data_IF_932999882380
#
_entry.id   IF_932999882380
#
_cell.length_a   1.000
_cell.length_b   1.000
_cell.length_c   1.000
_cell.angle_alpha   90.00
_cell.angle_beta   90.00
_cell.angle_gamma   90.00
#
_symmetry.space_group_name_H-M   'P 1'
#
loop_
_entity.id
_entity.type
_entity.pdbx_description
1 polymer ?
#
# COMPACT_ATOMS: atom_id res chain seq x y z
N UNK A 1 25.54 -34.45 22.79
CA UNK A 1 24.51 -34.36 21.30
C UNK A 1 23.25 -33.84 22.17
N UNK A 2 23.13 -32.51 20.92
CA UNK A 2 21.82 -32.08 21.20
C UNK A 2 22.07 -30.39 21.53
N UNK A 3 22.52 -29.64 20.78
CA UNK A 3 22.33 -28.57 20.17
C UNK A 3 22.94 -27.28 19.44
N UNK A 4 22.67 -27.84 17.89
CA UNK A 4 23.06 -27.43 16.79
C UNK A 4 22.12 -27.74 15.53
N UNK A 5 20.93 -27.65 16.01
CA UNK A 5 19.79 -27.77 14.68
C UNK A 5 18.40 -26.80 14.91
N UNK A 6 18.38 -25.56 15.38
CA UNK A 6 17.08 -24.79 15.52
C UNK A 6 17.78 -23.46 14.71
N UNK A 7 18.79 -23.18 14.38
CA UNK A 7 19.50 -21.67 13.47
C UNK A 7 19.55 -21.85 12.36
N UNK A 8 19.17 -22.88 11.48
CA UNK A 8 19.39 -23.07 10.24
C UNK A 8 17.70 -23.01 9.37
N UNK A 9 16.50 -22.78 9.95
CA UNK A 9 15.08 -23.08 9.23
C UNK A 9 14.63 -21.86 9.10
N UNK A 10 15.15 -20.01 9.20
CA UNK A 10 14.87 -18.59 9.72
C UNK A 10 15.05 -18.19 8.27
N UNK A 11 16.11 -18.65 7.29
CA UNK A 11 16.74 -18.11 6.09
C UNK A 11 16.24 -18.82 4.53
N UNK A 12 15.44 -19.90 4.59
CA UNK A 12 14.58 -20.21 3.70
C UNK A 12 13.39 -19.73 2.81
N UNK A 13 12.81 -18.60 3.59
CA UNK A 13 11.32 -18.53 3.39
C UNK A 13 11.42 -17.21 2.53
N UNK A 14 12.38 -16.32 3.08
CA UNK A 14 12.37 -14.97 2.02
C UNK A 14 13.06 -14.51 0.94
N UNK A 15 13.53 -15.91 -0.02
CA UNK A 15 13.75 -16.01 -1.40
C UNK A 15 12.85 -16.73 -2.02
N UNK A 16 11.77 -17.72 -2.29
CA UNK A 16 10.86 -18.60 -2.79
C UNK A 16 9.33 -17.58 -3.50
N UNK A 17 9.86 -16.31 -2.94
CA UNK A 17 8.71 -15.22 -3.41
C UNK A 17 9.19 -14.90 -4.57
N UNK A 18 10.35 -14.66 -5.09
CA UNK A 18 11.18 -14.07 -6.48
C UNK A 18 11.27 -14.80 -8.01
N UNK A 19 10.66 -15.94 -7.62
CA UNK A 19 10.67 -17.17 -8.65
C UNK A 19 9.26 -17.43 -9.11
N UNK A 20 8.32 -16.73 -8.30
CA UNK A 20 7.04 -17.03 -8.65
C UNK A 20 6.01 -16.04 -10.08
N UNK A 21 7.35 -15.90 -10.73
CA UNK A 21 7.12 -14.80 -12.21
C UNK A 21 7.18 -15.22 -13.10
N UNK A 22 7.14 -17.11 -13.56
CA UNK A 22 7.38 -17.25 -14.82
C UNK A 22 6.68 -18.67 -14.67
N UNK A 23 5.69 -18.74 -15.44
CA UNK A 23 4.85 -20.06 -15.91
C UNK A 23 4.36 -20.92 -15.23
N UNK A 24 2.86 -20.58 -14.96
CA UNK A 24 1.95 -21.46 -15.06
C UNK A 24 2.15 -23.05 -14.84
N UNK A 25 2.45 -23.46 -13.08
CA UNK A 25 2.58 -24.65 -12.61
C UNK A 25 2.67 -24.89 -11.51
N UNK A 26 2.29 -23.95 -10.48
CA UNK A 26 2.59 -23.29 -8.99
C UNK A 26 1.58 -24.54 -8.41
N UNK A 27 0.06 -25.00 -8.71
CA UNK A 27 -0.65 -25.54 -7.84
C UNK A 27 -0.27 -27.07 -7.31
N UNK A 28 -0.08 -27.37 -7.87
CA UNK A 28 0.61 -28.68 -8.04
C UNK A 28 1.93 -29.18 -7.06
N UNK A 29 3.10 -28.16 -6.90
CA UNK A 29 3.88 -27.88 -6.14
C UNK A 29 3.71 -27.45 -4.53
N UNK A 30 2.88 -26.70 -4.43
CA UNK A 30 2.20 -26.37 -2.86
C UNK A 30 1.97 -27.43 -2.16
N UNK A 31 1.10 -28.09 -2.99
CA UNK A 31 0.50 -29.13 -2.27
C UNK A 31 1.07 -30.56 -1.76
N UNK A 32 2.44 -30.57 -2.52
CA UNK A 32 3.14 -31.58 -2.46
C UNK A 32 4.07 -31.04 -0.92
N UNK A 33 4.80 -29.76 -1.43
CA UNK A 33 5.26 -29.21 -0.32
C UNK A 33 5.02 -29.22 0.99
N UNK A 34 3.44 -28.71 1.23
CA UNK A 34 2.61 -28.90 2.36
C UNK A 34 2.57 -30.22 3.14
N UNK A 35 2.40 -31.35 2.01
CA UNK A 35 2.36 -32.84 2.88
C UNK A 35 3.86 -33.10 3.16
N UNK A 36 5.07 -33.14 2.40
CA UNK A 36 6.26 -33.15 2.84
C UNK A 36 6.77 -32.19 4.01
N UNK A 37 6.24 -31.57 4.41
CA UNK A 37 6.76 -30.42 5.57
C UNK A 37 6.07 -30.87 7.25
N UNK A 38 4.90 -31.26 6.93
CA UNK A 38 4.66 -31.89 8.17
C UNK A 38 3.47 -30.67 8.52
N UNK A 39 3.12 -29.24 7.66
CA UNK A 39 2.63 -28.20 8.18
C UNK A 39 1.52 -28.45 8.79
N UNK A 40 0.36 -28.25 10.16
CA UNK A 40 -0.73 -28.97 10.39
C UNK A 40 -1.59 -27.96 9.20
N UNK A 41 -2.82 -28.97 8.84
CA UNK A 41 -3.60 -27.85 8.12
C UNK A 41 -4.61 -26.90 9.11
N UNK A 42 -4.13 -25.38 8.90
CA UNK A 42 -4.83 -24.48 9.31
C UNK A 42 -5.88 -23.73 8.69
N UNK A 43 -6.60 -22.91 9.30
CA UNK A 43 -7.67 -22.34 8.09
C UNK A 43 -6.90 -21.32 7.60
N UNK A 44 -6.15 -20.65 7.96
CA UNK A 44 -5.22 -20.09 6.99
C UNK A 44 -4.20 -20.46 5.56
N UNK A 45 -3.85 -21.84 6.00
CA UNK A 45 -3.27 -22.62 5.12
C UNK A 45 -4.20 -22.92 3.57
N UNK A 46 -5.32 -23.16 4.43
CA UNK A 46 -6.38 -23.81 3.25
C UNK A 46 -7.18 -22.36 2.40
N UNK A 47 -7.26 -20.62 3.10
CA UNK A 47 -7.14 -19.85 2.47
C UNK A 47 -6.33 -19.64 1.34
N UNK A 48 -5.22 -19.94 1.83
CA UNK A 48 -4.42 -19.01 0.62
C UNK A 48 -3.92 -20.82 -0.79
N UNK A 49 -4.21 -21.73 -0.05
CA UNK A 49 -4.23 -22.69 -0.84
C UNK A 49 -5.34 -22.69 -2.22
N UNK A 50 -6.34 -22.27 -1.34
CA UNK A 50 -7.89 -22.03 -2.27
C UNK A 50 -7.65 -20.47 -3.50
N UNK A 51 -6.55 -19.87 -2.81
CA UNK A 51 -6.55 -18.43 -3.77
C UNK A 51 -5.82 -18.72 -4.59
N UNK A 52 -4.65 -19.62 -4.83
CA UNK A 52 -3.62 -19.84 -5.65
C UNK A 52 -4.06 -20.91 -6.41
N UNK A 53 -5.18 -21.73 -6.39
CA UNK A 53 -5.41 -22.80 -7.71
C UNK A 53 -6.09 -21.70 -9.06
N UNK A 54 -5.44 -21.70 -9.70
CA UNK A 54 -6.05 -21.45 -11.18
C UNK A 54 -7.07 -22.55 -11.82
N UNK A 55 -8.47 -21.48 -11.44
CA UNK A 55 -9.67 -23.09 -12.36
C UNK A 55 -9.41 -23.19 -13.39
N UNK A 56 -9.13 -23.95 -14.03
CA UNK A 56 -9.56 -24.85 -15.59
C UNK A 56 -10.38 -25.72 -15.19
N UNK A 57 -11.94 -25.59 -15.46
CA UNK A 57 -12.98 -26.78 -15.71
C UNK A 57 -13.33 -27.47 -14.72
N UNK A 58 -14.08 -27.05 -13.83
CA UNK A 58 -15.79 -28.00 -13.37
C UNK A 58 -16.96 -27.22 -13.69
N UNK A 59 -17.37 -27.52 -15.13
CA UNK A 59 -18.80 -27.85 -15.62
C UNK A 59 -19.55 -28.81 -14.24
N UNK A 60 -20.28 -28.65 -14.12
CA UNK A 60 -21.78 -29.42 -13.69
C UNK A 60 -21.62 -30.03 -12.43
N UNK A 61 -21.89 -29.13 -11.10
CA UNK A 61 -23.28 -29.37 -10.94
C UNK A 61 -23.41 -28.95 -9.18
N UNK A 62 -23.97 -27.77 -9.67
CA UNK A 62 -24.68 -26.75 -8.28
C UNK A 62 -25.86 -26.19 -8.81
N UNK A 63 -26.83 -26.54 -8.29
CA UNK A 63 -27.90 -25.27 -8.82
C UNK A 63 -27.51 -24.04 -8.49
N UNK A 64 -27.92 -22.67 -9.45
CA UNK A 64 -27.83 -21.37 -8.94
C UNK A 64 -28.27 -21.35 -8.00
N UNK A 65 -27.13 -20.40 -6.98
CA UNK A 65 -27.89 -19.73 -5.86
C UNK A 65 -27.66 -18.31 -6.40
N UNK A 66 -29.18 -17.83 -7.01
CA UNK A 66 -29.95 -16.49 -7.41
C UNK A 66 -28.77 -15.27 -6.52
N UNK A 67 -27.41 -15.13 -6.96
CA UNK A 67 -27.26 -13.64 -6.78
C UNK A 67 -27.63 -12.82 -8.10
N UNK A 68 -28.98 -12.74 -8.28
CA UNK A 68 -29.44 -11.43 -8.98
C UNK A 68 -29.90 -10.55 -7.57
N UNK A 69 -28.81 -9.55 -7.96
CA UNK A 69 -28.93 -8.03 -7.39
C UNK A 69 -27.78 -7.09 -8.24
N UNK A 70 -28.51 -6.51 -9.61
CA UNK A 70 -27.59 -5.25 -9.66
C UNK A 70 -27.63 -4.41 -8.65
N UNK A 71 -26.33 -3.95 -8.31
CA UNK A 71 -26.00 -3.33 -7.02
C UNK A 71 -26.81 -1.65 -7.86
N UNK A 72 -27.62 -0.78 -7.12
CA UNK A 72 -28.08 0.35 -7.52
C UNK A 72 -27.75 1.34 -8.27
N UNK A 73 -28.08 1.37 -8.69
CA UNK A 73 -27.41 2.74 -9.41
C UNK A 73 -28.21 4.39 -9.76
N UNK A 74 -27.57 5.29 -9.64
CA UNK A 74 -27.83 6.67 -9.51
C UNK A 74 -27.39 7.75 -10.34
N UNK A 75 -28.63 8.71 -10.95
CA UNK A 75 -27.86 9.46 -11.29
C UNK A 75 -27.64 11.00 -10.65
N UNK A 76 -26.67 11.49 -10.85
CA UNK A 76 -26.53 12.90 -9.85
C UNK A 76 -27.84 13.16 -9.55
N UNK A 77 -28.93 13.85 -10.27
CA UNK A 77 -30.35 13.72 -9.92
C UNK A 77 -30.81 12.79 -8.60
N UNK A 78 -31.10 12.24 -9.26
CA UNK A 78 -31.31 11.13 -8.14
C UNK A 78 -30.52 10.86 -6.73
N UNK A 79 -28.95 11.03 -6.40
CA UNK A 79 -28.46 11.23 -5.64
C UNK A 79 -29.30 12.26 -4.69
N UNK A 80 -29.18 13.59 -5.36
CA UNK A 80 -29.47 14.72 -4.92
C UNK A 80 -30.86 14.46 -3.61
N UNK A 81 -31.55 13.64 -4.05
CA UNK A 81 -33.00 13.25 -2.93
C UNK A 81 -32.30 12.89 -1.71
N UNK A 82 -31.34 12.44 -1.66
CA UNK A 82 -30.96 11.68 -0.40
C UNK A 82 -29.70 12.75 0.68
N UNK A 83 -30.23 13.98 0.80
CA UNK A 83 -29.57 14.65 1.39
C UNK A 83 -29.48 15.29 3.26
N UNK A 84 -30.87 14.14 3.47
CA UNK A 84 -30.90 14.31 4.97
C UNK A 84 -31.70 15.22 5.22
N UNK A 85 -32.30 16.24 4.19
CA UNK A 85 -33.46 16.88 4.54
C UNK A 85 -35.03 16.40 5.02
N UNK A 86 -35.83 17.16 5.68
CA UNK A 86 -37.22 16.51 6.14
C UNK A 86 -37.97 15.86 5.13
N UNK A 87 -37.71 15.91 3.22
CA UNK A 87 -37.99 15.32 2.52
C UNK A 87 -37.78 14.16 2.04
N UNK A 88 -36.35 14.15 2.34
CA UNK A 88 -34.92 13.24 2.14
C UNK A 88 -35.35 11.69 2.11
N UNK A 89 -35.03 10.94 1.29
CA UNK A 89 -35.16 9.55 0.82
C UNK A 89 -33.73 8.61 1.75
N UNK A 90 -33.33 9.61 1.87
CA UNK A 90 -32.41 9.07 3.36
C UNK A 90 -30.93 10.22 3.27
N UNK A 91 -29.96 9.90 3.96
CA UNK A 91 -28.45 10.18 3.42
C UNK A 91 -27.12 9.57 3.00
N UNK A 92 -27.62 10.60 1.89
CA UNK A 92 -26.18 9.50 0.76
C UNK A 92 -25.19 10.57 0.23
N UNK A 93 -24.18 9.98 0.47
CA UNK A 93 -23.01 10.43 -0.53
C UNK A 93 -21.95 9.69 -1.29
N UNK A 94 -21.88 10.47 -2.59
CA UNK A 94 -20.32 9.50 -2.83
C UNK A 94 -18.70 9.80 -3.19
N UNK A 95 -18.15 8.54 -3.02
CA UNK A 95 -16.34 9.29 -3.30
C UNK A 95 -16.25 8.47 -4.40
N UNK A 96 -15.77 8.65 -5.96
CA UNK A 96 -15.03 8.38 -6.94
C UNK A 96 -16.36 7.21 -7.54
N UNK A 97 -17.34 8.00 -7.73
CA UNK A 97 -18.89 7.50 -7.96
C UNK A 97 -19.35 5.95 -7.11
N UNK A 98 -18.64 5.72 -5.87
CA UNK A 98 -18.96 5.22 -4.87
C UNK A 98 -20.63 5.23 -3.83
N UNK A 99 -21.30 5.02 -3.73
CA UNK A 99 -22.13 5.56 -2.77
C UNK A 99 -22.27 5.27 -1.54
N UNK A 100 -22.23 5.88 -0.08
CA UNK A 100 -22.60 5.60 1.24
C UNK A 100 -23.81 6.00 1.88
N UNK A 101 -24.00 5.06 2.39
CA UNK A 101 -25.33 5.49 3.40
C UNK A 101 -24.72 6.47 4.71
N UNK A 102 -24.41 7.50 5.18
CA UNK A 102 -23.85 7.96 6.18
C UNK A 102 -24.82 8.62 7.17
N UNK A 103 -25.65 7.54 7.40
CA UNK A 103 -26.76 7.84 8.41
C UNK A 103 -26.34 7.66 9.59
N UNK A 104 -25.02 6.74 10.13
CA UNK A 104 -24.43 6.41 10.96
C UNK A 104 -23.12 7.62 11.77
N UNK A 105 -23.31 9.03 10.70
CA UNK A 105 -22.37 10.35 10.78
C UNK A 105 -23.68 11.48 10.62
N UNK A 106 -24.89 10.73 10.86
CA UNK A 106 -26.06 12.11 10.93
C UNK A 106 -25.69 13.35 11.39
N UNK A 107 -25.34 13.32 12.29
CA UNK A 107 -25.09 15.46 13.01
C UNK A 107 -23.63 15.77 11.72
N UNK A 108 -23.12 15.30 11.08
CA UNK A 108 -22.38 15.43 10.47
C UNK A 108 -22.75 15.91 9.08
N UNK A 109 -23.38 15.51 8.07
CA UNK A 109 -23.87 15.05 7.18
C UNK A 109 -24.93 16.32 6.70
N UNK A 110 -26.61 15.65 7.98
CA UNK A 110 -27.47 16.14 7.70
C UNK A 110 -27.61 18.00 7.96
N UNK A 111 -28.66 18.48 7.00
CA UNK A 111 -28.64 19.88 7.26
C UNK A 111 -28.50 20.49 8.74
N UNK A 112 -27.43 21.37 8.76
CA UNK A 112 -27.22 22.24 10.21
C UNK A 112 -25.78 21.35 10.35
N UNK A 113 -25.71 20.41 9.68
CA UNK A 113 -23.74 19.45 10.19
C UNK A 113 -22.80 20.40 9.03
N UNK A 114 -21.63 20.11 9.87
CA UNK A 114 -20.29 20.89 9.40
C UNK A 114 -19.97 20.07 8.15
N UNK A 115 -20.51 19.00 7.89
CA UNK A 115 -20.28 18.49 6.17
C UNK A 115 -21.53 18.18 5.13
N UNK A 116 -22.59 19.22 5.85
CA UNK A 116 -23.66 19.33 5.25
C UNK A 116 -23.89 19.30 3.26
N UNK A 117 -22.61 19.91 2.99
CA UNK A 117 -22.69 19.97 2.07
C UNK A 117 -22.24 18.81 0.75
N UNK A 118 -22.00 17.68 1.36
CA UNK A 118 -21.13 16.27 0.66
C UNK A 118 -22.84 15.79 0.58
N UNK A 119 -23.66 15.98 1.24
CA UNK A 119 -24.95 15.31 1.07
C UNK A 119 -25.72 15.21 -0.30
N UNK A 120 -26.34 13.51 -0.89
CA UNK A 120 -26.77 13.71 -1.82
C UNK A 120 -26.03 14.36 -3.37
N UNK A 121 -24.67 14.20 -2.89
CA UNK A 121 -23.69 14.62 -4.31
C UNK A 121 -22.38 13.86 -4.20
N UNK A 122 -21.67 13.32 -5.59
CA UNK A 122 -20.16 12.78 -5.71
C UNK A 122 -19.30 14.53 -5.65
N UNK A 123 -18.82 14.38 -4.75
CA UNK A 123 -17.66 15.55 -4.27
C UNK A 123 -16.20 14.56 -4.07
N UNK A 124 -15.97 14.10 -4.26
CA UNK A 124 -14.66 13.41 -4.08
C UNK A 124 -13.51 14.81 -4.42
N UNK A 125 -13.31 15.84 -5.44
CA UNK A 125 -12.38 16.34 -5.23
C UNK A 125 -12.26 17.53 -3.99
N UNK A 126 -13.46 17.77 -3.60
CA UNK A 126 -13.40 18.44 -2.17
C UNK A 126 -13.12 17.86 -0.38
N UNK A 127 -12.95 16.71 -0.54
CA UNK A 127 -11.97 15.71 0.25
C UNK A 127 -10.43 15.77 0.44
N UNK A 128 -9.50 16.16 -0.71
CA UNK A 128 -8.30 16.77 -1.10
C UNK A 128 -8.22 18.05 -1.50
N UNK A 129 -8.86 19.01 -2.11
CA UNK A 129 -8.95 20.22 -2.08
C UNK A 129 -8.89 20.84 -0.93
N UNK A 130 -9.82 20.57 0.08
CA UNK A 130 -10.76 21.39 1.20
C UNK A 130 -11.57 22.33 0.40
N UNK A 131 -11.98 22.71 -1.03
CA UNK A 131 -12.91 23.73 -1.75
C UNK A 131 -14.17 23.28 -1.45
N UNK A 132 -14.71 23.62 -0.45
CA UNK A 132 -16.43 23.92 0.04
C UNK A 132 -17.15 24.53 -0.92
N UNK A 133 -16.74 25.18 -1.62
CA UNK A 133 -17.91 25.49 -2.93
C UNK A 133 -18.00 24.85 -3.92
N UNK A 134 -19.08 25.39 -4.84
CA UNK A 134 -19.91 24.92 -5.60
C UNK A 134 -18.95 24.41 -6.78
N UNK A 135 -17.79 25.09 -6.79
CA UNK A 135 -16.75 25.22 -7.63
C UNK A 135 -15.41 23.90 -7.37
N UNK A 136 -15.57 23.31 -6.35
CA UNK A 136 -14.71 22.74 -5.41
C UNK A 136 -15.64 21.20 -4.96
N UNK A 137 -16.80 21.25 -4.85
CA UNK A 137 -17.82 20.29 -4.87
C UNK A 137 -18.63 19.59 -5.83
N UNK A 138 -17.65 19.02 -6.69
CA UNK A 138 -17.50 18.42 -7.86
C UNK A 138 -16.55 16.66 -8.07
N UNK A 139 -16.97 16.07 -8.89
CA UNK A 139 -16.70 14.63 -9.31
C UNK A 139 -15.25 14.79 -9.73
N UNK A 140 -14.53 15.38 -10.29
CA UNK A 140 -13.24 15.89 -11.45
C UNK A 140 -12.33 15.70 -10.29
N UNK A 141 -11.24 14.58 -10.36
CA UNK A 141 -10.03 14.42 -10.31
C UNK A 141 -9.00 13.85 -11.48
N UNK A 142 -9.30 14.25 -12.32
CA UNK A 142 -8.38 14.09 -13.78
C UNK A 142 -6.63 14.51 -13.51
N UNK A 143 -6.94 15.91 -12.81
CA UNK A 143 -5.67 16.60 -12.69
C UNK A 143 -4.39 16.02 -11.05
N UNK A 144 -5.39 15.60 -10.58
CA UNK A 144 -4.34 14.77 -9.41
C UNK A 144 -3.33 13.98 -9.22
N UNK A 145 -2.48 14.34 -8.67
CA UNK A 145 -0.84 14.13 -8.32
C UNK A 145 -0.76 12.99 -7.22
N UNK A 146 0.17 12.10 -7.37
CA UNK A 146 0.69 10.97 -6.38
C UNK A 146 -0.36 11.01 -5.21
N UNK A 147 0.35 12.31 -4.72
CA UNK A 147 0.18 13.00 -3.08
C UNK A 147 -1.29 12.67 -3.00
N UNK A 148 -1.92 13.55 -3.74
CA UNK A 148 -3.53 13.41 -3.65
C UNK A 148 -4.30 12.27 -4.08
N UNK A 149 -3.72 11.67 -4.60
CA UNK A 149 -4.24 9.98 -5.13
C UNK A 149 -3.78 9.27 -3.86
N UNK A 150 -3.14 9.39 -3.32
CA UNK A 150 -2.65 8.58 -1.83
C UNK A 150 -3.70 8.82 -0.60
N UNK A 151 -3.92 10.30 -0.33
CA UNK A 151 -5.12 10.99 0.24
C UNK A 151 -6.72 10.53 -0.09
N UNK A 152 -6.92 10.44 -1.81
CA UNK A 152 -7.92 10.14 -1.97
C UNK A 152 -7.86 8.49 -1.41
N UNK A 153 -7.36 7.78 -1.55
CA UNK A 153 -7.56 6.15 -1.59
C UNK A 153 -8.00 6.03 0.56
N UNK A 154 -7.06 6.91 1.20
CA UNK A 154 -6.84 6.93 2.32
C UNK A 154 -8.53 7.14 2.96
N UNK A 155 -9.23 8.20 2.26
CA UNK A 155 -10.66 8.61 1.93
C UNK A 155 -11.62 7.44 2.14
N UNK A 156 -11.21 7.14 0.52
CA UNK A 156 -12.13 5.90 0.29
C UNK A 156 -12.06 4.61 1.37
N UNK A 157 -11.11 4.48 1.84
CA UNK A 157 -11.10 3.19 2.54
C UNK A 157 -11.70 3.20 3.93
N UNK A 158 -11.59 4.61 4.33
CA UNK A 158 -12.15 5.06 5.50
C UNK A 158 -13.82 4.79 5.56
N UNK A 159 -14.50 5.74 4.25
CA UNK A 159 -15.51 5.46 3.92
C UNK A 159 -16.47 3.52 3.92
N UNK A 160 -15.62 2.83 2.67
CA UNK A 160 -15.59 1.40 2.87
C UNK A 160 -15.52 1.03 4.23
N UNK A 161 -15.01 1.29 5.17
CA UNK A 161 -14.65 0.54 6.26
C UNK A 161 -15.88 1.08 7.52
N UNK A 162 -16.04 2.14 7.25
CA UNK A 162 -16.97 3.06 8.15
C UNK A 162 -18.72 3.27 8.03
N UNK A 163 -18.70 3.69 6.88
CA UNK A 163 -20.14 3.14 6.23
C UNK A 163 -20.59 2.07 5.53
N UNK A 164 -22.14 2.04 4.91
CA UNK A 164 -22.64 1.05 4.21
C UNK A 164 -22.57 1.69 3.11
N UNK A 165 -21.69 0.53 2.22
CA UNK A 165 -22.07 0.61 0.82
C UNK A 165 -23.25 0.27 0.36
N UNK A 166 -23.69 1.59 -0.46
CA UNK A 166 -25.22 1.04 -1.41
C UNK A 166 -25.08 1.20 -2.43
N UNK A 167 -24.69 1.67 -3.11
CA UNK A 167 -24.25 1.79 -4.99
C UNK A 167 -23.56 2.35 -5.72
N UNK A 168 -23.74 2.71 -6.96
CA UNK A 168 -22.72 3.88 -7.60
C UNK A 168 -23.55 4.60 -8.31
N UNK A 169 -22.96 6.07 -8.84
CA UNK A 169 -23.55 6.97 -9.26
C UNK A 169 -22.50 6.58 -10.99
N UNK A 170 -23.79 6.74 -11.79
CA UNK A 170 -23.69 6.74 -13.42
C UNK A 170 -23.31 8.23 -13.68
N UNK A 171 -22.01 8.14 -14.32
CA UNK A 171 -21.61 9.25 -14.91
C UNK A 171 -19.85 9.10 -15.06
N UNK A 172 -19.36 10.10 -14.54
CA UNK A 172 -17.87 10.12 -14.81
C UNK A 172 -17.19 8.83 -14.28
N UNK A 173 -17.02 8.09 -13.60
CA UNK A 173 -16.90 7.09 -13.09
C UNK A 173 -17.45 5.56 -12.87
N UNK A 174 -18.42 5.54 -13.08
CA UNK A 174 -19.51 4.54 -14.02
C UNK A 174 -20.50 4.61 -15.06
N UNK A 175 -20.26 3.12 -15.75
CA UNK A 175 -21.67 3.54 -17.12
C UNK A 175 -23.04 3.63 -15.98
N UNK A 176 -23.91 3.67 -17.50
CA UNK A 176 -25.71 3.07 -17.41
C UNK A 176 -25.55 1.96 -16.62
N UNK A 177 -24.77 0.69 -17.12
CA UNK A 177 -24.85 -0.81 -16.42
C UNK A 177 -23.84 -0.47 -15.06
N UNK A 178 -23.61 0.76 -14.92
CA UNK A 178 -22.64 0.52 -13.44
C UNK A 178 -21.10 -0.32 -13.43
N UNK A 179 -20.50 -0.41 -14.84
CA UNK A 179 -19.41 -0.77 -15.03
C UNK A 179 -18.43 0.44 -15.25
N UNK A 180 -17.06 0.09 -14.76
CA UNK A 180 -15.88 1.11 -14.71
C UNK A 180 -15.37 2.11 -16.21
N UNK A 181 -15.84 3.40 -16.14
CA UNK A 181 -15.25 4.34 -17.50
C UNK A 181 -14.16 3.69 -17.60
N UNK A 182 -13.51 4.54 -18.75
CA UNK A 182 -12.36 4.62 -18.40
C UNK A 182 -11.29 5.50 -17.80
N UNK A 183 -11.84 6.51 -17.49
CA UNK A 183 -11.51 7.38 -16.54
C UNK A 183 -11.60 6.54 -15.26
N UNK A 184 -12.56 6.21 -14.79
CA UNK A 184 -12.19 5.09 -13.19
C UNK A 184 -10.53 4.33 -13.63
N UNK A 185 -10.75 3.79 -14.80
CA UNK A 185 -9.62 2.51 -14.43
C UNK A 185 -7.93 3.05 -14.62
N UNK A 186 -8.42 4.40 -15.35
CA UNK A 186 -7.12 5.68 -15.29
C UNK A 186 -6.70 5.48 -14.04
N UNK A 187 -7.69 6.38 -13.27
CA UNK A 187 -7.14 6.32 -11.58
C UNK A 187 -6.90 5.55 -11.28
N UNK A 188 -7.68 4.57 -10.96
CA UNK A 188 -7.71 2.97 -10.31
C UNK A 188 -6.06 3.08 -10.56
N UNK A 189 -5.44 2.91 -11.92
CA UNK A 189 -4.14 2.58 -12.46
C UNK A 189 -3.08 3.46 -11.26
N UNK A 190 -3.62 4.63 -11.66
CA UNK A 190 -2.90 5.35 -11.18
C UNK A 190 -2.76 5.16 -9.29
N UNK A 191 -3.31 5.12 -8.73
CA UNK A 191 -4.18 4.85 -7.31
C UNK A 191 -2.94 3.53 -6.61
N UNK A 192 -3.14 2.42 -7.46
CA UNK A 192 -2.43 1.20 -7.83
C UNK A 192 -0.60 1.05 -7.68
N UNK A 193 -0.60 2.12 -8.50
CA UNK A 193 1.18 2.87 -8.55
C UNK A 193 1.36 3.45 -7.22
N UNK A 194 0.63 4.02 -6.83
CA UNK A 194 0.75 4.93 -5.74
C UNK A 194 0.80 3.86 -4.80
N UNK A 195 0.42 3.30 -4.07
CA UNK A 195 0.42 2.24 -2.93
C UNK A 195 1.62 0.87 -3.43
N UNK A 196 1.78 0.68 -4.28
CA UNK A 196 3.08 0.21 -4.81
C UNK A 196 4.37 0.47 -4.24
N UNK A 197 4.44 2.11 -4.70
CA UNK A 197 5.72 3.11 -4.25
C UNK A 197 5.68 3.01 -2.76
N UNK A 198 4.39 3.01 -2.21
CA UNK A 198 4.26 3.68 -1.01
C UNK A 198 4.66 2.54 0.05
N UNK A 199 4.12 1.31 -0.45
CA UNK A 199 4.82 -0.26 -0.02
C UNK A 199 5.99 -1.00 -0.26
N UNK A 200 6.77 0.02 -1.49
CA UNK A 200 8.32 -0.06 -1.69
C UNK A 200 8.97 0.47 -0.99
N UNK A 201 8.49 1.43 -0.98
CA UNK A 201 9.35 2.66 0.28
C UNK A 201 9.38 2.09 1.88
N UNK A 202 8.50 1.56 1.99
CA UNK A 202 8.83 0.90 3.63
C UNK A 202 9.15 -0.06 3.22
N UNK A 203 9.42 -1.09 2.62
CA UNK A 203 10.51 -1.86 2.44
C UNK A 203 11.41 -1.72 2.48
N UNK A 204 12.30 -0.77 1.25
CA UNK A 204 13.34 -0.38 1.23
C UNK A 204 13.59 0.54 2.70
N UNK A 205 13.06 1.18 3.53
CA UNK A 205 12.84 1.66 4.40
C UNK A 205 13.38 0.89 5.51
N UNK A 206 12.76 -0.30 5.74
CA UNK A 206 12.75 -1.32 6.96
C UNK A 206 14.27 -2.16 6.68
N UNK A 207 14.56 -2.17 4.90
CA UNK A 207 16.01 -2.87 4.58
C UNK A 207 16.89 -2.13 4.95
N UNK A 208 17.30 -0.80 4.46
CA UNK A 208 17.81 0.38 4.38
C UNK A 208 17.44 1.54 4.67
N UNK A 209 17.16 1.82 6.03
CA UNK A 209 16.68 3.01 6.75
C UNK A 209 17.75 3.97 6.42
N UNK A 210 16.59 4.94 6.90
CA UNK A 210 17.53 6.25 6.33
C UNK A 210 18.70 6.78 7.75
N UNK A 211 20.03 6.91 8.10
CA UNK A 211 20.74 7.24 9.08
C UNK A 211 20.28 8.81 9.54
N UNK A 212 20.29 8.52 10.97
CA UNK A 212 20.77 9.98 11.78
C UNK A 212 21.56 11.12 11.13
N UNK A 213 21.04 12.17 11.03
CA UNK A 213 22.25 13.02 10.45
C UNK A 213 21.85 14.74 11.05
N UNK A 214 23.14 15.03 11.41
CA UNK A 214 23.29 16.50 12.19
C UNK A 214 24.19 17.71 11.13
N UNK A 215 24.28 18.92 11.38
CA UNK A 215 25.06 19.63 10.57
C UNK A 215 24.78 20.81 11.17
N UNK A 216 26.22 21.26 11.20
CA UNK A 216 26.84 22.56 11.52
C UNK A 216 27.25 23.46 11.00
N UNK A 217 27.65 25.12 10.94
CA UNK A 217 28.58 25.67 10.02
C UNK A 217 29.42 25.43 10.62
N UNK A 218 30.19 25.25 11.79
CA UNK A 218 31.11 25.24 11.86
C UNK A 218 32.03 23.26 11.90
N UNK A 219 31.62 22.43 12.05
CA UNK A 219 31.89 21.12 12.05
C UNK A 219 31.13 20.61 10.31
N UNK A 220 30.48 21.10 9.96
CA UNK A 220 29.73 19.94 8.59
C UNK A 220 28.87 19.55 8.80
N UNK A 221 28.16 18.73 8.07
CA UNK A 221 27.24 17.37 7.77
C UNK A 221 27.62 16.26 8.58
N UNK A 222 27.47 15.33 9.42
CA UNK A 222 27.67 14.06 9.50
C UNK A 222 26.63 13.42 9.66
N UNK A 223 26.79 12.36 9.55
CA UNK A 223 25.70 11.26 9.53
C UNK A 223 26.02 9.82 10.44
N UNK A 224 25.15 9.37 11.24
CA UNK A 224 25.47 8.12 11.77
C UNK A 224 24.77 7.07 11.69
N UNK A 225 25.00 5.65 12.28
CA UNK A 225 24.00 4.66 12.81
C UNK A 225 23.58 4.64 14.12
N UNK A 226 22.79 4.34 14.70
CA UNK A 226 22.37 3.28 15.55
C UNK A 226 21.14 2.46 16.15
N UNK A 227 20.91 1.71 16.75
CA UNK A 227 19.57 0.89 17.02
C UNK A 227 18.37 1.37 16.63
N UNK A 228 18.36 2.78 16.45
CA UNK A 228 17.47 3.98 16.33
C UNK A 228 17.71 4.92 14.70
N UNK A 229 17.10 4.62 13.68
CA UNK A 229 17.49 5.46 12.70
C UNK A 229 16.81 5.42 11.84
N UNK A 230 15.52 7.09 11.19
CA UNK A 230 15.25 6.85 10.24
C UNK A 230 13.55 6.34 10.55
N UNK A 231 13.36 6.44 11.85
CA UNK A 231 12.48 6.04 12.25
C UNK A 231 12.42 4.42 12.40
N UNK A 232 13.28 3.62 12.35
CA UNK A 232 13.12 2.33 12.47
C UNK A 232 13.88 1.59 14.13
N UNK A 233 12.75 1.16 14.66
CA UNK A 233 14.04 0.51 15.80
C UNK A 233 14.39 -0.91 15.14
N UNK A 234 15.86 -1.48 15.59
CA UNK A 234 16.37 -2.29 15.32
C UNK A 234 17.23 -2.75 16.51
N UNK A 235 17.91 -4.37 16.32
CA UNK A 235 19.29 -4.73 16.98
C UNK A 235 20.49 -4.68 16.84
N UNK A 236 20.72 -4.01 16.01
CA UNK A 236 22.05 -3.44 15.39
C UNK A 236 22.29 -2.23 14.72
N UNK A 237 23.24 -1.80 14.83
CA UNK A 237 23.52 -0.40 14.90
C UNK A 237 23.52 -0.29 13.62
N UNK A 238 24.66 -0.18 12.65
CA UNK A 238 24.83 -0.61 11.04
C UNK A 238 26.01 0.47 10.64
N UNK A 239 26.01 0.30 9.47
CA UNK A 239 27.37 1.52 9.19
C UNK A 239 26.76 2.73 8.13
N UNK A 240 27.09 3.91 8.30
CA UNK A 240 26.28 4.41 6.67
C UNK A 240 26.92 4.71 5.58
N UNK A 241 26.05 4.92 4.91
CA UNK A 241 26.22 3.99 3.27
C UNK A 241 25.48 5.07 2.36
N UNK A 242 26.06 5.37 1.11
CA UNK A 242 25.00 6.52 0.33
C UNK A 242 24.80 5.73 -0.64
N UNK A 243 23.49 5.27 -0.85
CA UNK A 243 22.47 4.10 -1.68
C UNK A 243 21.95 5.67 -2.93
N UNK A 244 22.69 4.64 -3.87
CA UNK A 244 21.92 5.54 -5.19
C UNK A 244 20.88 4.56 -5.79
N UNK A 245 20.16 5.18 -6.13
CA UNK A 245 18.77 4.59 -6.96
C UNK A 245 18.50 5.11 -8.44
N UNK A 246 18.02 4.49 -9.16
CA UNK A 246 17.94 5.37 -10.39
C UNK A 246 16.92 6.42 -10.27
N UNK A 247 16.45 7.01 -11.05
CA UNK A 247 15.72 8.24 -10.81
C UNK A 247 14.98 8.80 -9.41
N UNK A 248 15.90 8.51 -8.33
CA UNK A 248 16.16 9.19 -7.04
C UNK A 248 17.22 9.75 -6.94
N UNK A 249 17.22 10.99 -5.25
CA UNK A 249 18.42 11.28 -5.19
C UNK A 249 19.19 10.50 -4.39
N UNK A 250 20.45 10.35 -4.36
CA UNK A 250 21.56 9.66 -3.11
C UNK A 250 20.75 9.86 -1.66
N UNK A 251 21.13 8.96 -1.53
CA UNK A 251 20.53 8.94 0.62
C UNK A 251 21.59 8.30 1.34
N UNK A 252 21.92 9.00 2.29
CA UNK A 252 22.15 7.90 3.21
C UNK A 252 21.39 6.87 3.97
N UNK A 253 21.63 5.73 3.97
CA UNK A 253 21.07 4.92 4.65
C UNK A 253 21.90 3.70 5.69
N UNK A 254 21.74 3.37 6.56
CA UNK A 254 21.92 2.63 7.63
C UNK A 254 21.96 0.79 7.32
N UNK A 255 23.15 0.40 7.05
CA UNK A 255 23.36 -0.82 6.67
C UNK A 255 23.70 -1.78 7.84
N UNK A 256 23.76 -3.30 7.32
CA UNK A 256 24.68 -4.78 7.83
C UNK A 256 26.15 -4.36 6.97
N UNK A 257 27.08 -4.46 8.59
CA UNK A 257 28.68 -4.82 7.09
C UNK A 257 28.94 -5.98 8.36
N UNK A 258 27.78 -7.54 8.50
CA UNK A 258 28.27 -8.41 9.10
C UNK A 258 26.25 -9.09 8.85
N UNK A 259 27.29 -10.66 8.25
CA UNK A 259 26.01 -11.65 8.44
C UNK A 259 25.97 -11.74 7.29
N UNK A 260 24.84 -12.38 6.28
CA UNK A 260 24.13 -12.48 5.29
C UNK A 260 23.83 -11.32 4.60
N UNK A 261 23.58 -10.77 3.14
CA UNK A 261 22.71 -9.53 3.08
C UNK A 261 21.74 -9.52 2.90
N UNK A 262 20.62 -8.40 2.90
CA UNK A 262 19.58 -7.98 3.41
C UNK A 262 18.48 -8.29 2.45
N UNK A 263 19.27 -8.03 1.42
CA UNK A 263 18.80 -8.17 0.14
C UNK A 263 19.74 -9.43 -1.05
N UNK A 264 19.09 -10.39 -1.62
CA UNK A 264 20.07 -11.42 -2.35
C UNK A 264 20.38 -12.71 -1.86
N UNK A 265 21.49 -13.41 -2.32
CA UNK A 265 21.38 -14.53 -2.65
C UNK A 265 23.08 -14.41 -1.80
N UNK A 266 23.40 -15.53 -0.67
CA UNK A 266 23.93 -16.29 0.02
C UNK A 266 25.48 -15.72 -0.05
N UNK A 267 26.51 -14.92 -0.06
CA UNK A 267 27.83 -14.68 -0.38
C UNK A 267 28.42 -15.32 0.84
N UNK A 268 29.01 -15.59 0.48
CA UNK A 268 29.94 -16.81 1.75
C UNK A 268 30.94 -15.98 2.18
N UNK A 269 30.63 -14.29 2.13
CA UNK A 269 31.75 -13.22 2.76
C UNK A 269 30.90 -12.96 4.15
N UNK A 270 29.70 -13.33 4.33
CA UNK A 270 29.44 -12.41 5.50
C UNK A 270 29.45 -11.10 5.85
N UNK A 271 29.46 -9.97 4.95
CA UNK A 271 29.72 -9.15 5.14
C UNK A 271 28.40 -7.85 4.95
N UNK A 272 27.20 -8.65 5.18
CA UNK A 272 26.20 -7.99 5.20
C UNK A 272 25.76 -7.14 3.99
N UNK A 273 25.18 -5.76 4.28
CA UNK A 273 24.90 -5.37 2.50
C UNK A 273 25.88 -4.62 2.41
N UNK A 274 26.85 -4.80 2.75
CA UNK A 274 28.44 -3.62 1.73
C UNK A 274 28.81 -4.25 0.60
N UNK A 275 28.39 -5.37 -0.06
CA UNK A 275 28.36 -5.62 -1.38
C UNK A 275 27.22 -5.12 -2.72
N UNK A 276 26.32 -4.74 -1.79
CA UNK A 276 25.64 -4.47 -2.55
C UNK A 276 25.25 -2.89 -3.69
N UNK A 277 25.31 -3.29 -4.77
CA UNK A 277 25.48 -2.35 -5.87
C UNK A 277 25.21 -1.20 -6.08
N UNK A 278 24.00 -0.84 -5.17
CA UNK A 278 23.54 0.66 -5.28
C UNK A 278 24.54 1.34 -4.21
N UNK A 279 25.30 0.54 -3.38
CA UNK A 279 25.53 1.24 -1.87
C UNK A 279 27.22 1.63 -2.57
N UNK A 280 27.65 2.86 -1.79
CA UNK A 280 28.79 3.67 -2.34
C UNK A 280 29.20 4.27 -0.31
N UNK A 281 30.67 3.65 0.12
CA UNK A 281 30.98 4.74 1.04
C UNK A 281 31.36 6.02 0.67
N UNK A 282 30.98 6.68 1.90
CA UNK A 282 31.71 8.29 1.72
C UNK A 282 33.11 8.29 2.05
N UNK A 283 33.86 9.46 1.58
CA UNK A 283 35.28 9.86 1.39
C UNK A 283 35.36 9.76 2.98
N UNK A 284 36.48 9.06 2.94
CA UNK A 284 37.13 9.26 4.21
C UNK A 284 36.39 7.96 5.68
N UNK A 285 34.99 7.31 5.24
CA UNK A 285 34.55 6.97 5.93
C UNK A 285 34.79 5.32 5.81
N UNK A 286 35.51 4.32 6.48
CA UNK A 286 36.18 3.27 6.78
C UNK A 286 34.65 2.24 6.30
N UNK A 287 35.30 1.06 6.39
CA UNK A 287 33.78 -0.20 6.00
C UNK A 287 32.86 -0.47 8.10
N UNK A 288 33.74 -0.26 8.92
CA UNK A 288 33.23 -0.33 10.45
C UNK A 288 32.79 0.68 10.93
N UNK A 289 32.47 2.03 10.23
CA UNK A 289 32.44 3.36 11.28
C UNK A 289 30.82 3.49 11.21
N UNK A 290 30.34 3.51 12.47
CA UNK A 290 29.28 3.78 12.67
C UNK A 290 28.52 5.47 12.28
N UNK A 291 29.64 6.12 12.28
CA UNK A 291 29.30 7.59 11.95
C UNK A 291 30.16 7.89 11.08
N UNK A 292 29.82 9.09 10.11
CA UNK A 292 30.84 9.71 8.85
C UNK A 292 30.39 11.01 8.77
N UNK A 293 31.78 11.62 8.33
CA UNK A 293 31.87 13.23 8.15
C UNK A 293 31.09 13.30 6.84
N UNK A 294 30.46 13.50 6.12
CA UNK A 294 29.72 14.15 4.84
C UNK A 294 30.09 15.54 4.26
N UNK A 295 30.92 15.59 3.07
CA UNK A 295 30.97 16.51 2.60
C UNK A 295 29.60 17.08 1.59
N UNK A 296 28.91 18.53 2.03
CA UNK A 296 28.02 18.70 0.85
C UNK A 296 29.03 18.83 -0.37
N UNK A 297 28.58 18.40 -2.04
CA UNK A 297 28.10 19.82 -2.65
C UNK A 297 28.08 20.88 -2.59
#
# INVERSE_FOLDING_TARGET
MGSNAITTITIGLGLMVVAVYFATDSSRYLQTVVTTIGIAENDYVKSVLNFLTPSEEVEKTVAPKNSDSSQPLFTAEQLKKFDGGAESKGLYLAILGEVFDVEKGAQHYKPGGGYAFFAGRDATRAYITGDFTEAGLIDDVSDFEAASLASLEDWLGFYKEEYKYVGKVVGRYYDQNGQPTKELLSIKEKMNTVQKNKYQDEVDKQTFPPCNSEWSKEKGSKVWCSKKSGGVDRSWVGVPRELHVEGRDPRCVCIKNFGPPSLGQDTKKNRGDLDHPGLKEYPGCPESSETCSVSHP
#
